data_IF_069789481392
#
_entry.id   IF_069789481392
#
_cell.length_a   1.000
_cell.length_b   1.000
_cell.length_c   1.000
_cell.angle_alpha   90.00
_cell.angle_beta   90.00
_cell.angle_gamma   90.00
#
_symmetry.space_group_name_H-M   'P 1'
#
loop_
_entity.id
_entity.type
_entity.pdbx_description
1 polymer ?
#
# COMPACT_ATOMS: atom_id res chain seq x y z
N UNK A 1 -13.12 -19.61 -13.11
CA UNK A 1 -12.72 -19.57 -11.78
C UNK A 1 -11.99 -19.65 -11.06
N UNK A 2 -12.25 -18.23 -10.13
CA UNK A 2 -10.52 -17.79 -9.76
C UNK A 2 -10.44 -18.73 -8.06
N UNK A 3 -9.51 -19.49 -8.44
CA UNK A 3 -8.95 -19.94 -7.57
C UNK A 3 -9.25 -18.77 -6.21
N UNK A 4 -9.89 -19.09 -5.05
CA UNK A 4 -9.61 -18.49 -4.04
C UNK A 4 -8.08 -18.33 -3.61
N UNK A 5 -7.06 -17.60 -3.81
CA UNK A 5 -5.94 -17.67 -3.40
C UNK A 5 -5.89 -17.67 -1.89
N UNK A 6 -5.11 -18.55 -1.25
CA UNK A 6 -5.21 -18.29 0.49
C UNK A 6 -4.46 -16.94 0.65
N UNK A 7 -5.40 -16.16 0.98
CA UNK A 7 -5.28 -14.62 1.40
C UNK A 7 -4.43 -14.75 2.79
N UNK A 8 -3.20 -15.59 2.50
CA UNK A 8 -2.26 -15.84 3.66
C UNK A 8 -1.80 -14.07 4.53
N UNK A 9 -2.08 -14.09 6.01
CA UNK A 9 -1.92 -12.37 6.99
C UNK A 9 -0.92 -13.14 7.45
N UNK A 10 0.60 -12.44 6.91
CA UNK A 10 1.48 -12.47 7.84
C UNK A 10 1.74 -12.00 8.96
N UNK A 11 0.48 -11.41 9.21
CA UNK A 11 0.75 -10.22 10.38
C UNK A 11 0.85 -11.01 11.94
N UNK A 12 2.67 -10.15 12.79
CA UNK A 12 2.73 -10.59 14.27
C UNK A 12 1.47 -10.53 14.73
N UNK A 13 1.12 -11.57 15.74
CA UNK A 13 0.30 -11.81 16.89
C UNK A 13 1.06 -11.31 18.32
N UNK A 14 0.84 -10.30 18.97
CA UNK A 14 1.20 -9.59 20.41
C UNK A 14 0.48 -10.76 20.98
N UNK A 15 -0.77 -10.35 21.16
CA UNK A 15 -1.32 -11.49 22.04
C UNK A 15 -2.44 -12.47 21.74
N UNK A 16 -3.10 -13.08 22.17
CA UNK A 16 -4.29 -13.45 21.73
C UNK A 16 -4.61 -14.11 23.29
N UNK A 17 -6.32 -13.92 23.53
CA UNK A 17 -6.74 -14.29 24.41
C UNK A 17 -8.16 -14.94 24.05
N UNK A 18 -8.12 -16.57 24.90
CA UNK A 18 -9.69 -17.25 24.61
C UNK A 18 -10.95 -16.23 25.44
N UNK A 19 -12.25 -16.64 24.15
CA UNK A 19 -13.50 -15.97 24.74
C UNK A 19 -14.25 -16.82 24.89
N UNK A 20 -15.40 -16.48 24.94
CA UNK A 20 -16.63 -17.83 25.11
C UNK A 20 -17.02 -18.21 23.95
N UNK A 21 -17.47 -19.48 24.31
CA UNK A 21 -17.91 -20.78 23.27
C UNK A 21 -18.58 -20.04 22.06
N UNK A 22 -18.54 -20.22 20.89
CA UNK A 22 -19.15 -19.71 19.66
C UNK A 22 -20.85 -20.39 19.61
N UNK A 23 -20.77 -21.58 19.90
CA UNK A 23 -22.35 -22.31 20.61
C UNK A 23 -22.21 -23.07 21.78
N UNK A 24 -23.19 -22.93 22.51
CA UNK A 24 -23.26 -24.06 23.70
C UNK A 24 -23.44 -25.24 23.20
N UNK A 25 -22.89 -26.09 24.13
CA UNK A 25 -23.07 -27.49 23.83
C UNK A 25 -24.57 -28.21 23.98
N UNK A 26 -24.60 -29.60 22.97
CA UNK A 26 -25.62 -30.07 24.03
C UNK A 26 -24.83 -30.84 25.07
N UNK A 27 -25.69 -31.36 25.87
CA UNK A 27 -25.54 -32.39 27.04
C UNK A 27 -24.91 -33.90 26.33
N UNK A 28 -23.85 -33.79 26.50
CA UNK A 28 -23.57 -35.78 25.93
C UNK A 28 -22.66 -35.54 25.08
N UNK A 29 -22.32 -34.33 23.98
CA UNK A 29 -21.42 -34.44 22.66
C UNK A 29 -20.29 -34.75 22.86
N UNK A 30 -19.72 -35.86 22.54
CA UNK A 30 -17.94 -35.57 21.84
C UNK A 30 -17.14 -34.56 21.21
N UNK A 31 -17.96 -33.40 20.40
CA UNK A 31 -17.84 -32.56 19.55
C UNK A 31 -17.12 -31.34 20.67
N UNK A 32 -15.52 -30.90 19.82
CA UNK A 32 -14.62 -30.23 20.20
C UNK A 32 -15.50 -28.79 20.11
N UNK A 33 -15.09 -28.15 21.57
CA UNK A 33 -16.30 -26.54 21.57
C UNK A 33 -15.09 -25.93 20.55
N UNK A 34 -15.64 -25.13 20.06
CA UNK A 34 -14.95 -23.91 19.67
C UNK A 34 -15.39 -22.04 20.18
N UNK A 35 -14.43 -21.84 20.45
CA UNK A 35 -13.90 -20.88 21.36
C UNK A 35 -14.06 -19.26 20.08
N UNK A 36 -14.50 -18.28 20.48
CA UNK A 36 -13.98 -16.98 20.04
C UNK A 36 -12.86 -16.65 20.46
N UNK A 37 -11.68 -16.03 19.62
CA UNK A 37 -10.98 -15.63 20.10
C UNK A 37 -10.54 -14.23 19.61
N UNK A 38 -9.92 -13.29 20.94
CA UNK A 38 -9.38 -12.16 20.29
C UNK A 38 -7.88 -12.17 20.71
N UNK A 39 -7.41 -11.89 19.06
CA UNK A 39 -5.54 -11.64 18.86
C UNK A 39 -5.73 -10.21 18.56
N UNK A 40 -4.63 -9.58 19.60
CA UNK A 40 -4.08 -7.62 19.57
C UNK A 40 -2.68 -8.45 18.34
N UNK A 41 -2.82 -7.05 16.95
CA UNK A 41 -1.41 -7.61 16.11
C UNK A 41 -0.58 -6.28 16.47
N UNK A 42 0.28 -6.37 15.32
CA UNK A 42 1.81 -5.42 15.79
C UNK A 42 0.79 -4.17 14.96
N UNK A 43 0.05 -3.86 14.61
CA UNK A 43 -0.48 -2.82 14.61
C UNK A 43 -1.79 -1.98 15.38
N UNK A 44 -1.50 -2.91 16.63
CA UNK A 44 -2.92 -2.77 17.77
C UNK A 44 -3.90 -2.50 17.33
N UNK A 45 -4.44 -3.74 16.42
CA UNK A 45 -6.04 -3.71 15.71
C UNK A 45 -6.20 -5.05 16.77
N UNK A 46 -7.09 -5.17 17.08
CA UNK A 46 -7.95 -6.36 17.62
C UNK A 46 -8.75 -6.91 17.07
N UNK A 47 -8.78 -8.36 16.53
CA UNK A 47 -9.90 -9.00 15.86
C UNK A 47 -10.52 -10.00 16.81
N UNK A 48 -11.34 -10.16 16.32
CA UNK A 48 -11.90 -11.67 16.59
C UNK A 48 -12.01 -12.53 15.55
N UNK A 49 -11.72 -14.11 16.02
CA UNK A 49 -11.18 -14.97 15.36
C UNK A 49 -11.92 -16.13 15.75
N UNK A 50 -12.56 -17.55 15.43
CA UNK A 50 -12.51 -18.95 16.19
C UNK A 50 -11.45 -19.41 16.05
N UNK A 51 -11.58 -20.58 16.85
CA UNK A 51 -10.72 -21.78 16.79
C UNK A 51 -11.21 -23.33 18.19
N UNK A 52 -10.96 -23.89 17.74
CA UNK A 52 -10.78 -24.95 18.89
C UNK A 52 -10.03 -25.03 20.14
N UNK A 53 -8.54 -24.90 19.62
CA UNK A 53 -7.32 -24.16 20.83
C UNK A 53 -6.94 -23.16 19.83
N UNK A 54 -6.11 -22.62 20.55
CA UNK A 54 -4.89 -21.18 20.21
C UNK A 54 -4.18 -21.26 18.87
N UNK A 55 -4.02 -22.90 18.51
CA UNK A 55 -3.10 -23.02 17.14
C UNK A 55 -3.84 -22.89 16.22
N UNK A 56 -5.43 -23.41 16.26
CA UNK A 56 -6.21 -23.55 15.25
C UNK A 56 -7.02 -22.16 15.29
N UNK A 57 -6.86 -21.14 15.87
CA UNK A 57 -7.28 -20.16 15.97
C UNK A 57 -5.90 -19.22 15.54
N UNK A 58 -4.79 -19.56 15.67
CA UNK A 58 -3.93 -18.72 14.69
C UNK A 58 -3.98 -19.21 13.34
N UNK A 59 -4.36 -20.53 13.00
CA UNK A 59 -4.48 -21.01 11.37
C UNK A 59 -5.68 -20.27 11.08
N UNK A 60 -6.59 -19.85 11.35
CA UNK A 60 -7.89 -19.32 11.12
C UNK A 60 -7.39 -17.97 10.51
N UNK A 61 -7.16 -16.79 11.39
CA UNK A 61 -6.66 -15.80 11.37
C UNK A 61 -5.59 -15.78 10.22
N UNK A 62 -4.49 -16.71 9.78
CA UNK A 62 -3.32 -16.19 9.07
C UNK A 62 -3.70 -16.93 7.63
N UNK A 63 -4.47 -18.67 7.54
CA UNK A 63 -5.02 -18.79 6.43
C UNK A 63 -6.33 -17.57 5.77
N UNK A 64 -7.25 -17.23 6.19
CA UNK A 64 -8.19 -16.27 6.01
C UNK A 64 -9.10 -16.92 5.44
N UNK A 65 -9.37 -18.15 6.06
CA UNK A 65 -10.34 -19.24 5.11
C UNK A 65 -11.95 -18.69 4.82
N UNK A 66 -12.29 -17.73 5.98
CA UNK A 66 -13.83 -17.21 5.55
C UNK A 66 -13.56 -15.83 6.54
N UNK A 67 -14.03 -14.65 5.32
CA UNK A 67 -14.40 -13.51 6.21
C UNK A 67 -15.85 -13.13 7.24
N UNK A 68 -16.52 -14.33 7.21
CA UNK A 68 -17.32 -14.29 8.19
C UNK A 68 -16.40 -14.85 9.62
N UNK A 69 -15.53 -15.14 9.91
CA UNK A 69 -14.93 -15.77 11.00
C UNK A 69 -14.26 -14.87 11.71
N UNK A 70 -13.13 -14.30 11.11
CA UNK A 70 -11.99 -13.51 11.26
C UNK A 70 -12.17 -11.68 10.92
N UNK A 71 -12.51 -10.88 11.78
CA UNK A 71 -12.72 -9.52 11.59
C UNK A 71 -12.12 -8.72 12.28
N UNK A 72 -12.00 -7.54 12.27
CA UNK A 72 -11.39 -6.48 13.27
C UNK A 72 -12.47 -5.77 13.72
N UNK A 73 -12.74 -6.12 15.18
CA UNK A 73 -13.26 -5.53 16.04
C UNK A 73 -12.56 -4.00 16.86
N UNK A 74 -11.30 -3.53 16.67
CA UNK A 74 -11.05 -2.52 16.96
C UNK A 74 -10.25 -2.19 16.21
N UNK A 75 -10.48 -0.96 15.02
CA UNK A 75 -9.42 -0.36 14.51
C UNK A 75 -8.02 0.27 14.98
N UNK A 76 -7.03 0.11 14.36
CA UNK A 76 -5.68 0.45 14.72
C UNK A 76 -5.81 1.90 14.85
N UNK A 77 -5.75 2.27 16.26
CA UNK A 77 -5.65 3.80 16.65
C UNK A 77 -4.70 4.63 15.53
N UNK A 78 -4.97 6.16 15.65
CA UNK A 78 -4.32 7.36 15.13
C UNK A 78 -2.90 6.72 15.76
N UNK A 79 -1.51 7.27 14.72
CA UNK A 79 -0.40 7.17 15.21
C UNK A 79 0.06 7.96 15.19
N UNK A 80 0.52 9.47 15.41
CA UNK A 80 0.92 10.49 14.95
C UNK A 80 2.76 10.42 15.03
N UNK A 81 2.92 9.39 15.17
CA UNK A 81 4.89 8.89 15.08
C UNK A 81 4.70 8.01 14.31
N UNK A 82 3.55 7.71 13.64
CA UNK A 82 4.14 6.99 12.39
C UNK A 82 4.83 6.59 11.57
N UNK A 83 6.01 6.18 11.79
CA UNK A 83 7.23 6.23 10.31
C UNK A 83 7.41 5.19 9.60
N UNK A 84 7.69 5.71 8.08
CA UNK A 84 7.32 4.46 6.86
C UNK A 84 8.48 3.30 7.56
N UNK A 85 9.39 3.59 8.27
CA UNK A 85 10.54 2.44 9.02
C UNK A 85 9.56 1.58 9.95
N UNK A 86 8.94 1.87 10.50
CA UNK A 86 7.83 1.45 11.48
C UNK A 86 7.17 0.34 10.40
N UNK A 87 6.19 1.11 9.34
CA UNK A 87 5.72 0.20 8.58
C UNK A 87 6.21 -0.98 7.89
N UNK A 88 7.58 -0.79 7.50
CA UNK A 88 8.41 -1.55 6.80
C UNK A 88 8.52 -2.70 7.57
N UNK A 89 9.10 -2.54 8.67
CA UNK A 89 9.26 -3.87 10.38
C UNK A 89 7.86 -4.35 10.47
N UNK A 90 6.64 -3.79 10.54
CA UNK A 90 5.28 -4.34 11.05
C UNK A 90 4.79 -5.28 9.87
N UNK A 91 5.26 -4.80 8.86
CA UNK A 91 4.94 -5.65 7.21
C UNK A 91 6.32 -6.65 6.97
N UNK A 92 6.77 -6.79 7.71
CA UNK A 92 8.43 -8.14 7.23
C UNK A 92 8.79 -7.32 5.80
N UNK A 93 8.78 -6.08 5.06
CA UNK A 93 9.28 -6.16 4.09
C UNK A 93 10.36 -6.45 3.59
N UNK A 94 10.97 -7.41 3.39
CA UNK A 94 12.78 -7.71 2.39
C UNK A 94 13.39 -6.41 2.49
N UNK A 95 14.51 -6.10 3.02
CA UNK A 95 15.45 -5.34 1.96
C UNK A 95 15.50 -5.60 0.96
N UNK A 96 15.42 -6.58 0.15
CA UNK A 96 15.82 -6.63 -0.82
C UNK A 96 14.35 -6.36 -2.02
N UNK A 97 12.96 -5.81 -1.44
CA UNK A 97 12.32 -5.39 -1.45
C UNK A 97 12.33 -3.88 -1.78
N UNK A 98 13.13 -3.31 -2.68
CA UNK A 98 14.12 -1.93 -2.57
C UNK A 98 12.29 -1.16 -3.07
N UNK A 99 12.14 -1.64 -4.43
CA UNK A 99 10.68 -1.20 -5.15
C UNK A 99 9.50 -1.09 -4.00
N UNK A 100 8.79 -1.98 -3.43
CA UNK A 100 7.85 -1.42 -2.09
C UNK A 100 8.64 -0.65 -1.25
N UNK A 101 9.92 -0.64 -0.62
CA UNK A 101 10.53 0.32 0.32
C UNK A 101 10.62 2.16 -0.38
N UNK A 102 10.65 2.04 -1.68
CA UNK A 102 10.84 3.12 -2.00
C UNK A 102 9.23 3.30 -2.53
N UNK A 103 8.37 2.86 -2.88
CA UNK A 103 6.80 3.03 -3.23
C UNK A 103 6.15 3.46 -1.56
N UNK A 104 6.85 2.61 -0.79
CA UNK A 104 5.85 3.12 0.71
C UNK A 104 6.83 4.49 0.79
N UNK A 105 7.95 5.13 0.91
CA UNK A 105 8.07 6.43 1.35
C UNK A 105 7.79 8.00 0.78
N UNK A 106 7.16 7.12 -0.64
CA UNK A 106 7.19 8.36 -1.94
C UNK A 106 5.26 8.79 -1.63
N UNK A 107 4.74 7.76 -1.82
CA UNK A 107 3.62 7.00 -1.40
C UNK A 107 3.07 7.56 -0.06
N UNK A 108 3.76 7.08 1.07
CA UNK A 108 3.20 7.74 2.41
C UNK A 108 4.23 8.30 2.91
N UNK A 109 4.03 9.40 2.12
CA UNK A 109 4.91 10.76 2.48
C UNK A 109 4.10 11.68 3.94
N UNK A 110 3.58 11.68 4.78
CA UNK A 110 2.33 12.27 5.27
C UNK A 110 2.01 11.23 6.74
N UNK A 111 2.04 12.05 7.67
CA UNK A 111 1.29 11.04 8.76
C UNK A 111 0.12 10.37 8.59
N UNK A 112 -0.61 11.49 7.81
CA UNK A 112 -2.14 11.11 7.56
C UNK A 112 -2.16 9.86 6.48
N UNK A 113 -1.14 9.88 5.72
CA UNK A 113 -1.24 9.21 4.55
C UNK A 113 -1.04 7.60 5.07
N UNK A 114 -0.36 7.55 5.73
CA UNK A 114 0.57 6.51 6.95
C UNK A 114 -0.54 6.04 7.86
N UNK A 115 -1.42 6.69 8.29
CA UNK A 115 -2.12 6.13 9.05
C UNK A 115 -3.91 5.53 8.22
N UNK A 116 -3.72 6.51 7.42
CA UNK A 116 -4.70 5.52 6.22
C UNK A 116 -4.19 4.32 5.80
N UNK A 117 -3.37 3.77 5.29
CA UNK A 117 -2.67 2.92 5.00
C UNK A 117 -2.71 1.64 5.66
N UNK A 118 -2.22 1.74 7.17
CA UNK A 118 -2.60 1.36 8.51
C UNK A 118 -4.24 0.94 8.80
N UNK A 119 -5.13 1.41 8.23
CA UNK A 119 -6.55 1.51 8.44
C UNK A 119 -7.27 0.72 7.47
N UNK A 120 -6.59 0.98 6.28
CA UNK A 120 -7.15 0.46 4.98
C UNK A 120 -6.25 -1.06 4.74
N UNK A 121 -5.07 -1.50 5.19
CA UNK A 121 -4.75 -2.72 5.34
C UNK A 121 -5.64 -3.56 5.95
N UNK A 122 -6.13 -4.37 5.71
CA UNK A 122 -6.73 -5.39 6.39
C UNK A 122 -5.69 -7.07 6.75
N UNK A 123 -5.21 -7.24 5.40
CA UNK A 123 -4.46 -8.81 5.40
C UNK A 123 -2.68 -8.13 5.35
N UNK A 124 -1.62 -8.78 5.96
CA UNK A 124 -0.63 -7.98 5.49
C UNK A 124 -0.04 -9.09 4.59
N UNK A 125 -0.08 -8.87 3.33
CA UNK A 125 1.19 -9.78 2.44
C UNK A 125 1.65 -8.64 1.45
N UNK A 126 2.77 -9.58 0.90
CA UNK A 126 3.21 -8.33 -0.26
C UNK A 126 2.06 -8.11 -1.43
N UNK A 127 1.43 -9.15 -1.87
CA UNK A 127 0.70 -8.69 -2.90
C UNK A 127 -0.32 -7.83 -2.68
N UNK A 128 -1.31 -7.58 -1.91
CA UNK A 128 -1.93 -7.05 -0.81
C UNK A 128 -1.70 -5.93 -0.24
N UNK A 129 -0.35 -5.77 0.10
CA UNK A 129 0.07 -4.49 0.36
C UNK A 129 0.50 -3.70 -0.62
N UNK A 130 1.02 -4.17 -1.53
CA UNK A 130 1.83 -3.84 -3.05
C UNK A 130 0.31 -3.13 -3.80
N UNK A 131 -0.71 -3.93 -4.36
CA UNK A 131 -1.93 -3.60 -4.53
C UNK A 131 -2.39 -2.52 -3.81
N UNK A 132 -2.28 -2.24 -2.60
CA UNK A 132 -2.86 -0.91 -1.81
C UNK A 132 -2.26 -0.03 -2.02
N UNK A 133 -0.66 0.09 -2.07
CA UNK A 133 0.45 1.28 -2.33
C UNK A 133 -0.29 1.68 -3.29
N UNK A 134 -0.09 0.91 -4.58
CA UNK A 134 -1.00 1.06 -5.82
C UNK A 134 -2.37 2.04 -6.17
N UNK A 135 -3.17 1.37 -5.48
CA UNK A 135 -4.38 2.31 -5.73
C UNK A 135 -4.39 3.35 -4.79
N UNK A 136 -4.15 3.88 -3.51
CA UNK A 136 -3.44 5.05 -2.94
C UNK A 136 -2.51 6.00 -3.60
N UNK A 137 -1.70 5.51 -4.41
CA UNK A 137 -1.10 5.98 -5.71
C UNK A 137 -2.11 6.84 -6.64
N UNK A 138 -3.17 6.10 -7.16
CA UNK A 138 -3.73 6.39 -8.02
C UNK A 138 -5.02 7.26 -7.36
N UNK A 139 -5.52 6.63 -6.42
CA UNK A 139 -6.33 7.84 -5.64
C UNK A 139 -5.60 8.75 -5.70
N UNK A 140 -4.76 9.44 -4.93
CA UNK A 140 -3.92 10.65 -4.66
C UNK A 140 -3.44 11.36 -6.28
N UNK A 141 -2.89 10.37 -6.92
CA UNK A 141 -3.14 11.24 -8.44
C UNK A 141 -4.09 12.29 -9.11
N UNK A 142 -5.38 11.60 -8.93
CA UNK A 142 -6.65 12.18 -9.48
C UNK A 142 -7.39 12.68 -8.68
N UNK A 143 -6.76 13.12 -6.93
CA UNK A 143 -7.94 13.81 -6.54
C UNK A 143 -7.42 14.92 -5.36
N UNK A 144 -5.79 14.35 -5.09
CA UNK A 144 -5.04 15.32 -4.45
C UNK A 144 -3.63 15.29 -4.89
N UNK A 145 -3.60 15.29 -6.34
CA UNK A 145 -2.44 15.79 -6.99
C UNK A 145 -1.59 17.42 -6.17
N UNK A 146 -0.45 17.47 -6.24
CA UNK A 146 0.43 18.89 -6.28
C UNK A 146 0.12 19.75 -7.03
N UNK A 147 0.10 20.90 -6.86
CA UNK A 147 -0.75 21.65 -7.64
C UNK A 147 0.19 22.15 -8.56
N UNK A 148 -0.31 22.59 -10.02
CA UNK A 148 1.00 23.03 -11.23
C UNK A 148 1.92 23.77 -10.71
N UNK A 149 1.12 24.84 -10.09
CA UNK A 149 2.28 26.30 -9.63
C UNK A 149 3.11 25.80 -8.45
N UNK A 150 2.60 25.09 -7.46
CA UNK A 150 3.63 24.23 -6.67
C UNK A 150 4.42 23.45 -7.09
N UNK A 151 4.67 22.62 -8.01
CA UNK A 151 5.01 21.67 -8.78
C UNK A 151 6.15 22.58 -9.96
N UNK A 152 5.65 23.98 -10.12
CA UNK A 152 6.59 24.16 -11.48
C UNK A 152 7.71 25.06 -10.21
N UNK A 153 7.28 25.46 -9.24
CA UNK A 153 8.06 26.29 -8.18
C UNK A 153 8.87 25.26 -7.44
N UNK A 154 8.65 23.91 -7.71
CA UNK A 154 9.48 22.83 -7.09
C UNK A 154 10.44 22.58 -7.89
N UNK A 155 10.04 22.78 -9.22
CA UNK A 155 10.62 21.95 -10.30
C UNK A 155 11.72 22.66 -10.35
N UNK A 156 11.79 24.34 -10.82
CA UNK A 156 12.64 25.09 -10.51
C UNK A 156 13.85 25.07 -9.57
N UNK A 157 13.72 24.33 -8.50
CA UNK A 157 14.56 24.18 -7.69
C UNK A 157 15.12 23.09 -7.59
N UNK A 158 14.36 21.97 -7.27
CA UNK A 158 14.69 20.33 -7.40
C UNK A 158 13.88 19.99 -8.44
N UNK A 159 14.37 19.69 -9.57
CA UNK A 159 13.30 18.65 -10.94
C UNK A 159 13.41 17.17 -10.42
N UNK A 160 14.40 17.03 -9.93
CA UNK A 160 14.37 15.32 -9.24
C UNK A 160 13.09 15.41 -8.38
N UNK A 161 13.40 16.13 -7.57
CA UNK A 161 12.05 16.20 -6.01
C UNK A 161 11.52 16.74 -6.88
N UNK A 162 11.03 17.24 -7.45
CA UNK A 162 9.79 17.83 -8.06
C UNK A 162 8.77 16.12 -8.72
N UNK A 163 9.76 15.79 -9.71
CA UNK A 163 8.99 14.69 -10.86
C UNK A 163 9.19 13.46 -9.80
N UNK A 164 9.33 13.22 -8.58
CA UNK A 164 9.42 12.21 -7.54
C UNK A 164 7.77 12.63 -7.14
N UNK A 165 7.67 13.85 -6.18
CA UNK A 165 6.70 14.04 -5.53
C UNK A 165 5.39 14.02 -6.60
N UNK A 166 5.73 14.26 -7.93
CA UNK A 166 4.89 14.43 -9.31
C UNK A 166 3.91 13.38 -9.92
N UNK A 167 5.21 12.39 -9.99
CA UNK A 167 4.65 11.59 -10.36
C UNK A 167 4.17 10.61 -9.53
N UNK A 168 5.02 10.56 -7.81
CA UNK A 168 5.07 9.53 -6.99
C UNK A 168 5.57 8.30 -7.44
N UNK A 169 6.75 9.11 -8.08
CA UNK A 169 7.79 7.61 -8.42
C UNK A 169 8.98 8.28 -7.55
N UNK A 170 10.15 7.21 -7.95
CA UNK A 170 11.43 7.17 -7.96
C UNK A 170 12.12 7.65 -8.59
N UNK A 171 12.38 9.04 -8.47
CA UNK A 171 12.92 9.52 -9.87
C UNK A 171 14.77 9.65 -8.86
N UNK A 172 15.18 9.08 -10.14
CA UNK A 172 17.15 9.42 -9.36
C UNK A 172 17.45 10.54 -10.91
N UNK A 173 18.78 11.26 -10.78
CA UNK A 173 19.09 11.72 -11.79
C UNK A 173 19.33 11.02 -13.32
N UNK A 174 19.46 9.67 -12.65
CA UNK A 174 19.75 9.50 -14.26
C UNK A 174 18.55 9.65 -15.07
N UNK A 175 17.20 9.41 -14.48
CA UNK A 175 15.67 9.48 -15.09
C UNK A 175 15.57 10.85 -15.78
N UNK A 176 16.13 11.76 -14.51
CA UNK A 176 15.94 13.07 -14.92
C UNK A 176 16.38 13.27 -16.22
N UNK A 177 17.68 13.16 -16.05
CA UNK A 177 18.65 13.02 -17.72
C UNK A 177 18.20 13.05 -19.08
N UNK A 178 17.49 11.51 -18.63
CA UNK A 178 16.45 10.99 -19.85
C UNK A 178 15.31 11.64 -20.09
N UNK A 179 14.45 12.33 -18.99
CA UNK A 179 13.63 13.47 -19.28
C UNK A 179 13.77 14.50 -19.51
N UNK A 180 14.87 15.31 -18.90
CA UNK A 180 15.78 16.60 -19.83
C UNK A 180 16.24 15.86 -21.14
N UNK A 181 16.81 14.81 -21.65
CA UNK A 181 17.24 15.06 -22.83
C UNK A 181 16.18 14.30 -24.04
N UNK A 182 15.53 13.77 -23.59
CA UNK A 182 14.14 13.67 -24.35
C UNK A 182 13.37 15.33 -25.13
N UNK A 183 13.66 16.47 -24.13
CA UNK A 183 13.12 17.61 -24.14
C UNK A 183 11.74 17.55 -23.49
N UNK A 184 11.85 16.96 -22.32
CA UNK A 184 11.15 16.89 -21.31
C UNK A 184 11.26 18.14 -20.72
N UNK A 185 9.93 18.83 -19.98
CA UNK A 185 9.90 19.90 -19.43
C UNK A 185 9.03 20.06 -18.23
N UNK A 186 8.78 20.96 -17.54
CA UNK A 186 7.41 21.05 -15.77
C UNK A 186 6.54 21.15 -17.19
N UNK A 187 6.36 21.99 -18.37
CA UNK A 187 4.91 21.52 -18.69
C UNK A 187 4.66 20.83 -19.40
N UNK A 188 5.48 20.11 -20.02
CA UNK A 188 5.18 18.51 -20.62
C UNK A 188 4.36 18.06 -19.82
N UNK A 189 5.58 17.60 -18.16
CA UNK A 189 4.50 16.70 -17.34
C UNK A 189 3.33 17.31 -16.96
N UNK A 190 3.18 18.59 -16.63
CA UNK A 190 2.13 18.75 -16.08
C UNK A 190 0.76 18.66 -17.49
N UNK A 191 0.81 19.14 -18.27
CA UNK A 191 0.42 18.59 -19.89
C UNK A 191 -0.42 17.21 -19.60
N UNK A 192 0.82 16.66 -19.92
CA UNK A 192 0.48 15.10 -19.71
C UNK A 192 -0.59 14.19 -18.57
N UNK A 193 0.28 14.94 -17.26
CA UNK A 193 -0.54 14.39 -15.88
C UNK A 193 -2.03 15.44 -16.69
N UNK A 194 -2.79 16.51 -16.94
CA UNK A 194 -3.83 16.62 -16.88
C UNK A 194 -4.73 15.42 -18.18
N UNK A 195 -3.85 15.44 -19.10
CA UNK A 195 -4.47 14.33 -19.81
C UNK A 195 -4.49 13.01 -19.39
N UNK A 196 -3.33 11.97 -18.51
CA UNK A 196 -3.80 11.04 -17.61
C UNK A 196 -3.19 11.49 -16.34
N UNK A 197 -3.68 11.45 -15.66
CA UNK A 197 -3.57 11.38 -14.26
C UNK A 197 -2.44 10.44 -13.54
N UNK A 198 -2.46 9.16 -13.82
CA UNK A 198 -1.74 8.12 -13.68
C UNK A 198 -0.51 7.81 -14.42
N UNK A 199 -0.54 8.77 -15.62
CA UNK A 199 0.69 8.22 -16.53
C UNK A 199 1.95 8.21 -15.55
N UNK A 200 2.85 7.04 -15.85
CA UNK A 200 4.49 7.21 -15.47
C UNK A 200 5.44 8.17 -16.00
N UNK A 201 6.36 8.34 -15.32
CA UNK A 201 7.47 8.91 -15.87
C UNK A 201 7.91 8.39 -16.82
N UNK A 202 8.37 7.32 -17.07
CA UNK A 202 8.91 6.25 -18.05
C UNK A 202 7.92 6.65 -19.55
N UNK A 203 6.87 6.66 -18.85
CA UNK A 203 5.58 6.51 -20.29
C UNK A 203 5.17 8.24 -21.07
N UNK A 204 5.60 8.64 -19.98
CA UNK A 204 5.68 10.40 -20.07
C UNK A 204 7.32 10.79 -20.73
N UNK A 205 8.39 9.87 -20.76
CA UNK A 205 9.76 9.91 -21.61
C UNK A 205 9.60 9.57 -22.77
N UNK A 206 8.88 8.36 -23.07
CA UNK A 206 8.98 7.84 -24.56
C UNK A 206 7.60 8.48 -25.36
N UNK A 207 7.03 9.22 -24.71
CA UNK A 207 6.53 10.24 -25.57
C UNK A 207 6.63 11.18 -26.18
N UNK A 208 7.33 11.69 -24.87
CA UNK A 208 8.17 13.02 -25.63
C UNK A 208 9.23 12.74 -26.71
N UNK A 209 9.77 11.60 -26.43
CA UNK A 209 10.65 10.99 -27.92
C UNK A 209 9.98 10.85 -28.84
N UNK A 210 8.78 10.45 -28.59
CA UNK A 210 7.56 10.26 -30.03
C UNK A 210 7.37 10.97 -30.59
N UNK A 211 7.07 12.33 -29.75
CA UNK A 211 6.37 13.72 -30.53
C UNK A 211 7.84 14.45 -30.72
N UNK A 212 9.28 14.57 -30.60
CA UNK A 212 10.75 14.73 -31.31
C UNK A 212 10.51 14.00 -33.15
N UNK A 213 10.57 13.13 -32.89
CA UNK A 213 10.46 12.07 -34.32
C UNK A 213 9.60 12.22 -35.22
N UNK A 214 8.49 12.72 -34.76
CA UNK A 214 7.37 13.01 -35.56
C UNK A 214 7.79 14.97 -36.05
N UNK A 215 8.49 14.96 -35.52
CA UNK A 215 8.92 16.79 -35.70
C UNK A 215 10.48 16.73 -36.79
N UNK A 216 10.91 15.53 -36.66
CA UNK A 216 12.31 15.03 -37.24
C UNK A 216 12.21 14.59 -38.76
N UNK A 217 10.86 13.11 -38.61
CA UNK A 217 10.57 12.62 -39.83
C UNK A 217 9.76 13.59 -41.11
N UNK A 218 9.38 14.61 -40.56
CA UNK A 218 8.21 15.30 -41.51
C UNK A 218 8.69 16.06 -42.37
N UNK A 219 10.31 16.27 -42.61
CA UNK A 219 10.86 16.83 -44.25
C UNK A 219 10.85 15.93 -45.45
#
# INVERSE_FOLDING_TARGET
>A
MTTLEDKVNKQHILDIVRMETVWPQEVGSDDQEIHYYHITDALNRKWQTIGYNVSDAIEVFENGKTNVWTRIIEPAPFNPKLTTNNLIQMFHISPEDEHIRNAMQIILNSVERRNEFVARSIYINEQDTFNLLCNMKGEYLRQHQLTDEEFMKLYAANPVEALSVYFLESVDIHLYWEWAGAGGTCEKAIQYKQEEPEMPLIQAIERVEDEVDRYVSGY
#
